data_IF_167988966298
#
_entry.id   IF_167988966298
#
_cell.length_a   1.000
_cell.length_b   1.000
_cell.length_c   1.000
_cell.angle_alpha   90.00
_cell.angle_beta   90.00
_cell.angle_gamma   90.00
#
_symmetry.space_group_name_H-M   'P 1'
#
loop_
_entity.id
_entity.type
_entity.pdbx_description
1 polymer ?
#
# COMPACT_ATOMS: atom_id res chain seq x y z
N UNK A 1 10.26 -6.96 -19.53
CA UNK A 1 10.46 -7.76 -18.06
C UNK A 1 10.42 -6.82 -16.94
N UNK A 2 9.68 -5.90 -16.67
CA UNK A 2 10.26 -4.79 -15.53
C UNK A 2 9.66 -5.62 -14.46
N UNK A 3 10.31 -5.48 -13.40
CA UNK A 3 9.54 -5.14 -12.21
C UNK A 3 8.37 -5.82 -11.61
N UNK A 4 7.54 -4.65 -12.54
CA UNK A 4 6.28 -4.70 -11.86
C UNK A 4 5.77 -5.99 -12.94
N UNK A 5 5.75 -6.04 -14.23
CA UNK A 5 5.73 -7.50 -15.17
C UNK A 5 5.78 -8.51 -14.38
N UNK A 6 6.78 -8.66 -13.87
CA UNK A 6 7.03 -9.91 -12.82
C UNK A 6 6.11 -10.18 -11.54
N UNK A 7 5.68 -8.98 -11.06
CA UNK A 7 5.14 -9.20 -9.81
C UNK A 7 3.79 -9.50 -10.60
N UNK A 8 2.87 -8.91 -11.60
CA UNK A 8 1.53 -8.97 -11.57
C UNK A 8 1.69 -10.39 -12.59
N UNK A 9 2.49 -11.22 -13.09
CA UNK A 9 2.86 -12.26 -13.78
C UNK A 9 2.88 -13.16 -12.24
N UNK A 10 3.42 -13.14 -11.41
CA UNK A 10 3.52 -13.97 -10.15
C UNK A 10 2.14 -14.05 -9.38
N UNK A 11 1.15 -12.72 -9.20
CA UNK A 11 -0.29 -12.57 -8.43
C UNK A 11 -1.03 -13.88 -9.83
N UNK A 12 -0.95 -13.52 -10.80
CA UNK A 12 -2.24 -14.39 -12.06
C UNK A 12 -1.54 -15.93 -12.14
N UNK A 13 0.01 -15.87 -11.36
CA UNK A 13 0.20 -17.83 -11.52
C UNK A 13 -0.30 -18.14 -9.91
N UNK A 14 -0.60 -17.46 -9.47
CA UNK A 14 -1.37 -17.53 -7.79
C UNK A 14 0.18 -17.64 -6.99
N UNK A 15 1.52 -17.42 -7.46
CA UNK A 15 3.08 -17.77 -6.97
C UNK A 15 2.70 -16.34 -5.62
N UNK A 16 2.35 -15.34 -5.60
CA UNK A 16 1.58 -14.44 -4.72
C UNK A 16 0.61 -13.81 -4.57
N UNK A 17 -0.19 -14.16 -2.92
CA UNK A 17 -1.17 -13.83 -2.69
C UNK A 17 -1.09 -12.70 -2.97
N UNK A 18 -2.23 -11.70 -3.56
CA UNK A 18 -2.80 -10.14 -3.40
C UNK A 18 -3.98 -10.13 -2.66
N UNK A 19 -3.83 -8.90 -1.73
CA UNK A 19 -4.71 -8.16 -1.17
C UNK A 19 -4.50 -7.01 -1.43
N UNK A 20 -6.04 -6.57 -1.55
CA UNK A 20 -6.42 -5.04 -1.85
C UNK A 20 -5.72 -4.29 0.15
N UNK A 21 -4.84 -3.00 -0.13
CA UNK A 21 -4.54 -2.42 1.05
C UNK A 21 -5.54 -1.92 1.91
N UNK A 22 -6.92 -1.50 1.18
CA UNK A 22 -8.29 -1.14 1.74
C UNK A 22 -8.92 -1.95 2.95
N UNK A 23 -8.53 -3.13 2.43
CA UNK A 23 -9.06 -4.56 3.30
C UNK A 23 -8.38 -4.06 5.14
N UNK A 24 -7.38 -3.34 4.90
CA UNK A 24 -6.67 -3.78 6.46
C UNK A 24 -7.25 -2.04 6.77
N UNK A 25 -7.94 -2.42 8.33
CA UNK A 25 -8.85 -1.38 8.91
C UNK A 25 -8.10 -1.19 10.29
N UNK A 26 -8.36 -0.20 11.10
CA UNK A 26 -7.87 0.16 12.67
C UNK A 26 -6.15 0.12 12.24
N UNK A 27 -5.68 0.85 11.39
CA UNK A 27 -4.10 0.62 10.80
C UNK A 27 -3.58 1.99 12.51
N UNK A 28 -2.65 1.50 13.00
CA UNK A 28 -2.46 1.91 14.05
C UNK A 28 -0.50 1.93 14.32
N UNK A 29 0.50 2.52 14.39
CA UNK A 29 1.60 2.39 13.81
C UNK A 29 2.14 1.88 15.66
N UNK A 30 3.22 0.94 15.37
CA UNK A 30 3.45 -0.25 16.20
C UNK A 30 5.11 0.57 16.34
N UNK A 31 6.02 0.57 15.63
CA UNK A 31 6.98 1.07 15.12
C UNK A 31 7.25 1.19 14.08
N UNK A 32 8.90 2.03 14.17
CA UNK A 32 10.13 2.39 12.85
C UNK A 32 10.87 1.98 12.90
N UNK A 33 11.49 1.61 11.29
CA UNK A 33 13.06 1.04 11.09
C UNK A 33 13.69 2.06 10.44
N UNK A 34 14.96 1.74 9.69
CA UNK A 34 15.75 2.36 8.73
C UNK A 34 15.52 2.01 7.25
N UNK A 35 14.69 0.97 7.55
CA UNK A 35 13.84 0.26 5.82
C UNK A 35 12.37 0.65 6.32
N UNK A 36 11.11 0.98 7.11
CA UNK A 36 10.02 1.36 6.89
C UNK A 36 9.20 0.89 8.27
N UNK A 37 8.07 1.86 8.35
CA UNK A 37 7.19 1.30 9.36
C UNK A 37 6.63 0.12 9.04
N UNK A 38 5.89 -0.21 10.73
CA UNK A 38 5.04 -1.25 10.99
C UNK A 38 4.07 -0.94 11.75
N UNK A 39 2.97 -1.04 10.93
CA UNK A 39 1.12 -0.68 11.93
C UNK A 39 0.73 -2.33 12.03
N UNK A 40 0.20 -2.29 13.23
CA UNK A 40 -0.99 -3.41 13.73
C UNK A 40 -1.97 -2.68 12.91
N UNK A 41 -2.54 -3.69 11.88
CA UNK A 41 -4.05 -3.76 11.30
C UNK A 41 -4.89 -4.60 11.81
N UNK A 42 -6.54 -4.57 11.63
CA UNK A 42 -7.34 -5.42 11.42
C UNK A 42 -8.01 -6.13 10.02
N UNK A 43 -7.33 -7.35 9.79
CA UNK A 43 -8.27 -8.05 7.93
C UNK A 43 -9.25 -8.45 8.25
N UNK A 44 -9.76 -9.08 7.26
CA UNK A 44 -10.90 -9.56 7.31
C UNK A 44 -12.11 -9.04 8.32
N UNK A 45 -12.65 -7.86 8.55
CA UNK A 45 -13.57 -7.04 8.91
C UNK A 45 -13.43 -7.25 10.50
N UNK A 46 -12.19 -7.27 10.84
CA UNK A 46 -11.27 -6.95 12.23
C UNK A 46 -11.47 -8.58 12.86
N UNK A 47 -11.72 -9.80 11.90
CA UNK A 47 -11.42 -11.16 12.41
C UNK A 47 -9.72 -11.36 13.11
N UNK A 48 -8.88 -10.94 12.13
CA UNK A 48 -7.57 -11.01 11.93
C UNK A 48 -6.88 -9.84 12.58
N UNK A 49 -6.18 -9.97 13.74
CA UNK A 49 -4.94 -9.00 13.75
C UNK A 49 -3.80 -9.16 13.17
N UNK A 50 -2.91 -8.24 12.51
CA UNK A 50 -1.82 -8.12 11.52
C UNK A 50 -0.82 -7.15 11.48
N UNK A 51 0.47 -7.63 11.31
CA UNK A 51 1.52 -6.40 11.34
C UNK A 51 1.81 -6.11 9.93
N UNK A 52 1.40 -4.91 9.63
CA UNK A 52 1.67 -4.29 8.02
C UNK A 52 2.86 -3.66 7.96
N UNK A 53 3.75 -4.28 7.39
CA UNK A 53 5.07 -3.45 7.56
C UNK A 53 4.81 -2.30 5.77
N UNK A 54 5.29 -0.96 5.80
CA UNK A 54 5.54 -0.88 4.91
C UNK A 54 6.60 0.02 4.39
N UNK A 55 7.11 -0.24 3.34
CA UNK A 55 8.59 0.18 3.37
C UNK A 55 9.01 1.85 2.61
N UNK A 56 9.46 2.14 2.99
CA UNK A 56 10.13 3.64 3.14
C UNK A 56 10.77 3.80 1.72
N UNK A 57 11.65 2.92 1.47
CA UNK A 57 12.53 3.07 0.07
C UNK A 57 12.41 2.60 -0.83
N UNK A 58 11.48 2.71 -1.73
CA UNK A 58 11.18 2.36 -2.86
C UNK A 58 10.84 3.92 -4.05
N UNK A 59 11.19 3.44 -4.80
CA UNK A 59 10.98 4.06 -6.29
C UNK A 59 9.71 4.05 -6.38
N UNK A 60 9.21 3.07 -6.47
CA UNK A 60 7.49 2.82 -6.65
C UNK A 60 6.92 3.50 -6.00
N UNK A 61 7.18 3.52 -4.43
CA UNK A 61 6.05 4.36 -3.61
C UNK A 61 6.20 5.95 -4.23
N UNK A 62 7.21 6.77 -4.73
CA UNK A 62 7.20 7.91 -5.33
C UNK A 62 5.62 7.86 -6.77
N UNK A 63 6.26 6.63 -7.33
CA UNK A 63 5.21 6.58 -8.13
C UNK A 63 3.48 6.61 -8.01
N UNK A 64 3.16 6.13 -7.13
CA UNK A 64 2.02 5.76 -6.29
C UNK A 64 1.28 7.21 -5.44
N UNK A 65 2.44 7.63 -4.99
CA UNK A 65 1.96 9.25 -4.26
C UNK A 65 1.93 10.24 -5.21
N UNK A 66 2.13 9.56 -6.41
CA UNK A 66 2.29 10.87 -7.89
C UNK A 66 0.48 10.82 -8.22
N UNK A 67 -0.21 9.39 -8.54
CA UNK A 67 -1.18 9.33 -8.83
C UNK A 67 -2.28 9.94 -7.99
N UNK A 68 -2.05 9.70 -5.94
CA UNK A 68 -2.82 10.57 -5.15
C UNK A 68 -2.91 11.89 -5.45
N UNK A 69 -1.36 12.36 -5.69
CA UNK A 69 -1.50 14.42 -5.53
C UNK A 69 -2.08 14.70 -6.72
N UNK A 70 -1.79 13.88 -7.96
CA UNK A 70 -3.09 14.85 -9.12
C UNK A 70 -4.47 14.53 -8.57
N UNK A 71 -4.94 13.82 -7.92
CA UNK A 71 -6.61 13.84 -8.18
C UNK A 71 -6.88 14.55 -6.35
N UNK A 72 -5.66 14.84 -5.67
CA UNK A 72 -6.45 16.05 -4.44
C UNK A 72 -5.83 17.21 -5.01
N UNK A 73 -5.06 17.37 -6.20
CA UNK A 73 -5.00 18.79 -6.48
C UNK A 73 -6.10 18.80 -7.49
N UNK A 74 -6.52 17.99 -8.75
CA UNK A 74 -7.61 18.12 -9.55
C UNK A 74 -9.29 18.90 -8.48
N UNK A 75 -9.70 17.50 -7.65
CA UNK A 75 -10.41 18.49 -6.75
C UNK A 75 -10.53 19.81 -6.02
N UNK A 76 -9.40 20.02 -5.77
CA UNK A 76 -8.89 21.35 -4.94
C UNK A 76 -9.55 22.49 -6.37
N UNK A 77 -9.20 22.72 -7.64
CA UNK A 77 -8.85 22.99 -8.56
C UNK A 77 -10.32 23.21 -9.23
N UNK A 78 -11.46 22.28 -8.90
CA UNK A 78 -12.82 22.18 -8.95
C UNK A 78 -13.65 22.57 -8.28
N UNK A 79 -13.20 23.43 -6.84
CA UNK A 79 -13.82 24.04 -6.18
C UNK A 79 -13.73 25.47 -5.90
N UNK A 80 -12.60 26.39 -7.21
CA UNK A 80 -12.65 27.84 -7.24
C UNK A 80 -13.91 28.49 -8.46
#
# INVERSE_FOLDING_TARGET
MTSSEWIDKKIEEEDINFFRYDEFINLEKVGEGAFGIVNRADWNSGKIKIALKILTNNKAISEINNENNVKSNMEKFIKE
#
